data_IF_500225912384
#
_entry.id   IF_500225912384
#
_cell.length_a   1.000
_cell.length_b   1.000
_cell.length_c   1.000
_cell.angle_alpha   90.00
_cell.angle_beta   90.00
_cell.angle_gamma   90.00
#
_symmetry.space_group_name_H-M   'P 1'
#
loop_
_entity.id
_entity.type
_entity.pdbx_description
1 polymer ?
#
# COMPACT_ATOMS: atom_id res chain seq x y z
N UNK A 1 6.87 -8.72 -19.23
CA UNK A 1 6.99 -8.95 -17.98
C UNK A 1 8.67 -8.26 -17.29
N UNK A 2 9.29 -7.54 -18.08
CA UNK A 2 10.19 -6.35 -17.82
C UNK A 2 9.49 -4.73 -17.78
N UNK A 3 8.66 -4.58 -18.43
CA UNK A 3 7.64 -3.32 -18.35
C UNK A 3 6.78 -3.65 -16.81
N UNK A 4 6.42 -4.83 -16.64
CA UNK A 4 6.21 -4.94 -14.85
C UNK A 4 7.02 -4.61 -13.88
N UNK A 5 8.10 -5.15 -14.32
CA UNK A 5 9.06 -4.96 -13.08
C UNK A 5 9.96 -3.54 -13.28
N UNK A 6 9.83 -2.65 -14.69
CA UNK A 6 9.88 -1.63 -14.21
C UNK A 6 9.16 -0.56 -13.84
N UNK A 7 7.88 -0.75 -13.71
CA UNK A 7 6.10 0.13 -13.42
C UNK A 7 6.53 -0.66 -12.00
N UNK A 8 6.62 -1.79 -10.91
CA UNK A 8 7.07 -1.46 -9.84
C UNK A 8 7.98 -1.26 -9.46
N UNK A 9 9.21 -1.15 -10.50
CA UNK A 9 10.46 -0.19 -9.49
C UNK A 9 9.94 1.42 -9.65
N UNK A 10 9.29 1.66 -10.78
CA UNK A 10 8.78 3.24 -10.55
C UNK A 10 7.77 3.20 -9.21
N UNK A 11 6.89 2.61 -9.37
CA UNK A 11 5.90 2.53 -8.04
C UNK A 11 6.88 2.19 -6.97
N UNK A 12 7.30 1.03 -6.26
CA UNK A 12 8.38 0.81 -4.78
C UNK A 12 9.35 2.23 -5.07
N UNK A 13 9.71 2.84 -5.79
CA UNK A 13 10.77 4.34 -5.47
C UNK A 13 9.77 5.45 -5.20
N UNK A 14 8.53 5.16 -5.52
CA UNK A 14 7.55 6.19 -5.68
C UNK A 14 6.87 6.45 -3.87
N UNK A 15 6.68 4.97 -3.86
CA UNK A 15 6.31 4.48 -2.41
C UNK A 15 7.12 4.94 -1.49
N UNK A 16 8.74 4.46 -1.78
CA UNK A 16 9.62 4.73 -0.99
C UNK A 16 10.26 6.19 -0.49
N UNK A 17 10.14 7.04 -1.26
CA UNK A 17 10.05 8.50 -1.09
C UNK A 17 8.65 8.63 -0.37
N UNK A 18 7.82 8.44 -0.74
CA UNK A 18 6.50 8.91 -0.01
C UNK A 18 6.16 8.37 1.46
N UNK A 19 6.69 6.94 1.29
CA UNK A 19 6.46 6.45 3.32
C UNK A 19 8.12 7.24 3.47
N UNK A 20 9.01 7.80 3.04
CA UNK A 20 9.95 8.52 3.56
C UNK A 20 8.93 9.60 4.44
N UNK A 21 8.49 10.45 3.74
CA UNK A 21 8.35 11.93 3.77
C UNK A 21 6.93 11.27 4.94
N UNK A 22 5.86 10.30 4.92
CA UNK A 22 5.25 9.87 6.00
C UNK A 22 5.88 9.34 7.35
N UNK A 23 6.87 8.73 7.19
CA UNK A 23 7.09 8.34 8.26
C UNK A 23 7.45 9.34 9.27
N UNK A 24 8.10 10.37 8.95
CA UNK A 24 8.18 11.60 9.84
C UNK A 24 7.30 12.11 10.43
N UNK A 25 6.23 11.55 9.93
CA UNK A 25 4.63 11.87 11.05
C UNK A 25 4.92 11.01 12.25
N UNK A 26 5.55 9.82 12.12
CA UNK A 26 5.83 9.14 13.60
C UNK A 26 6.03 10.02 15.09
N UNK A 27 5.89 9.88 15.98
CA UNK A 27 6.18 10.00 17.36
C UNK A 27 7.77 10.52 17.16
N UNK A 28 8.74 9.67 16.42
CA UNK A 28 10.42 8.95 16.83
C UNK A 28 10.86 10.37 16.03
N UNK A 29 10.14 10.66 14.61
CA UNK A 29 10.79 11.77 13.15
C UNK A 29 9.65 12.78 13.55
N UNK A 30 8.75 13.39 13.81
CA UNK A 30 7.66 14.40 14.26
C UNK A 30 8.58 15.54 14.62
N UNK A 31 9.69 15.61 15.23
CA UNK A 31 10.70 16.95 15.37
C UNK A 31 11.41 16.83 14.07
N UNK A 32 11.80 16.43 13.55
CA UNK A 32 12.51 16.91 11.83
C UNK A 32 11.65 16.86 10.87
N UNK A 33 10.18 17.10 11.24
CA UNK A 33 9.46 17.44 10.13
C UNK A 33 8.99 18.80 9.40
N UNK A 34 9.52 19.15 8.67
CA UNK A 34 9.73 19.77 7.44
C UNK A 34 8.52 20.57 6.59
N UNK A 35 8.20 21.99 6.00
CA UNK A 35 7.66 22.33 5.21
C UNK A 35 7.64 21.64 3.61
N UNK A 36 8.90 21.13 3.43
CA UNK A 36 9.18 20.14 2.09
C UNK A 36 7.87 18.75 2.35
N UNK A 37 8.02 18.63 3.77
CA UNK A 37 7.60 17.09 3.93
C UNK A 37 5.83 17.02 3.85
N UNK A 38 5.21 18.52 4.69
CA UNK A 38 4.05 18.64 4.23
C UNK A 38 3.67 19.31 2.81
N UNK A 39 4.62 19.56 2.13
CA UNK A 39 4.21 19.68 0.25
C UNK A 39 4.52 18.36 -0.42
N UNK A 40 5.02 17.46 0.29
CA UNK A 40 4.90 15.78 -0.53
C UNK A 40 3.86 15.06 -0.12
N UNK A 41 3.68 15.00 1.07
CA UNK A 41 2.26 14.45 1.44
C UNK A 41 1.34 15.03 1.19
N UNK A 42 0.85 16.77 0.81
CA UNK A 42 -0.16 17.10 0.37
C UNK A 42 -0.38 16.62 -1.46
N UNK A 43 0.43 16.75 -2.21
CA UNK A 43 1.16 16.26 -3.75
C UNK A 43 0.19 14.93 -3.63
N UNK A 44 0.39 14.15 -2.89
CA UNK A 44 0.11 12.91 -2.92
C UNK A 44 -1.75 12.63 -1.98
N UNK A 45 -1.96 13.37 -1.33
CA UNK A 45 -3.14 13.20 -0.49
C UNK A 45 -4.42 14.09 -1.20
N UNK A 46 -4.05 15.07 -2.02
CA UNK A 46 -5.05 16.07 -2.77
C UNK A 46 -5.69 17.24 -1.44
N UNK A 47 -4.78 17.26 -0.83
CA UNK A 47 -5.32 18.33 0.77
C UNK A 47 -5.10 19.78 -0.31
N UNK A 48 -6.00 20.87 0.39
CA UNK A 48 -5.60 22.27 -0.10
C UNK A 48 -5.29 23.09 0.51
N UNK A 49 -4.36 22.44 1.23
CA UNK A 49 -3.46 23.82 2.10
C UNK A 49 -1.89 22.99 2.46
N UNK A 50 -1.25 23.73 2.50
CA UNK A 50 0.03 23.00 2.87
C UNK A 50 0.57 23.65 4.04
N UNK A 51 0.42 24.57 4.21
CA UNK A 51 0.65 25.58 5.32
C UNK A 51 -0.34 25.25 6.65
N UNK A 52 -1.49 24.99 6.38
CA UNK A 52 -2.71 24.48 7.24
C UNK A 52 -1.71 22.88 7.77
N UNK A 53 -1.20 21.90 6.98
CA UNK A 53 -0.79 20.68 7.67
C UNK A 53 0.60 21.27 8.78
N UNK A 54 1.50 21.63 7.87
CA UNK A 54 2.65 22.12 8.58
C UNK A 54 2.40 22.88 9.77
N UNK A 55 1.68 24.06 10.02
CA UNK A 55 1.37 24.50 11.35
C UNK A 55 0.30 23.58 12.35
N UNK A 56 -0.74 22.76 12.01
CA UNK A 56 -0.65 21.45 12.60
C UNK A 56 -0.23 20.74 13.34
N UNK A 57 0.75 20.38 12.27
CA UNK A 57 1.94 19.27 12.85
C UNK A 57 2.65 20.26 14.08
N UNK A 58 3.47 21.48 13.53
CA UNK A 58 4.15 22.72 14.41
C UNK A 58 3.63 22.55 15.43
N UNK A 59 2.67 22.91 15.65
CA UNK A 59 1.42 23.20 17.07
C UNK A 59 1.47 21.62 18.21
N UNK A 60 1.47 20.90 17.65
CA UNK A 60 1.46 19.31 18.20
C UNK A 60 2.40 18.82 18.12
N UNK A 61 3.68 18.32 17.56
CA UNK A 61 4.64 18.28 17.44
C UNK A 61 5.54 17.46 19.06
N UNK A 62 5.41 18.23 19.41
CA UNK A 62 5.69 17.67 21.03
C UNK A 62 4.83 16.58 21.92
N UNK A 63 3.34 17.17 21.96
CA UNK A 63 2.73 16.12 22.42
C UNK A 63 2.65 15.08 21.53
N UNK A 64 2.94 14.93 20.25
CA UNK A 64 3.44 13.83 19.17
C UNK A 64 4.59 13.00 19.59
N UNK A 65 5.30 13.83 19.87
CA UNK A 65 6.97 13.14 20.26
C UNK A 65 6.50 12.09 21.77
N UNK A 66 5.75 12.45 22.16
CA UNK A 66 5.87 11.97 23.60
C UNK A 66 5.20 10.65 23.71
N UNK A 67 4.14 10.19 22.60
CA UNK A 67 3.56 9.07 22.42
C UNK A 67 4.27 7.71 21.80
N UNK A 68 4.34 6.64 22.38
CA UNK A 68 5.62 5.64 22.28
C UNK A 68 4.99 5.15 20.93
N UNK A 69 3.96 5.02 20.04
CA UNK A 69 3.93 4.33 19.18
C UNK A 69 2.65 5.11 18.10
N UNK A 70 2.92 5.09 16.92
CA UNK A 70 2.13 6.20 16.04
C UNK A 70 0.53 5.90 15.93
N UNK A 71 0.09 4.44 16.42
CA UNK A 71 -1.39 3.96 17.00
C UNK A 71 -1.98 5.12 17.77
N UNK A 72 -1.08 5.39 19.03
CA UNK A 72 -1.39 6.06 19.83
C UNK A 72 -1.93 7.61 19.65
N UNK A 73 -0.85 8.22 18.82
CA UNK A 73 -0.50 9.67 18.28
C UNK A 73 -2.06 9.55 16.92
N UNK A 74 -1.88 8.51 16.23
CA UNK A 74 -3.41 8.70 15.58
C UNK A 74 -4.31 8.79 16.11
N UNK A 75 -4.92 7.59 17.34
CA UNK A 75 -6.16 7.88 17.97
C UNK A 75 -6.06 9.45 18.73
N UNK A 76 -5.16 10.07 19.05
CA UNK A 76 -5.22 11.53 19.79
C UNK A 76 -5.39 12.26 18.59
N UNK A 77 -4.99 12.37 17.73
CA UNK A 77 -5.97 12.98 16.07
C UNK A 77 -6.76 13.03 16.03
N UNK A 78 -7.60 11.67 16.01
CA UNK A 78 -8.62 11.06 15.54
C UNK A 78 -9.83 11.70 16.96
N UNK A 79 -9.74 11.94 17.36
CA UNK A 79 -10.25 12.37 18.95
C UNK A 79 -10.68 13.88 18.76
N UNK A 80 -9.60 14.81 18.06
CA UNK A 80 -9.23 15.88 17.47
C UNK A 80 -9.98 16.61 16.40
N UNK A 81 -10.44 15.58 15.52
CA UNK A 81 -10.50 15.43 14.04
C UNK A 81 -11.32 16.86 13.32
N UNK A 82 -12.16 17.69 14.71
CA UNK A 82 -12.64 18.97 13.94
C UNK A 82 -11.68 20.27 14.03
N UNK A 83 -10.67 20.15 14.97
CA UNK A 83 -9.32 20.49 15.00
C UNK A 83 -8.15 20.48 14.32
N UNK A 84 -8.26 19.48 13.68
CA UNK A 84 -6.58 19.12 13.06
C UNK A 84 -7.02 18.23 12.00
N UNK A 85 -8.03 19.04 11.03
CA UNK A 85 -8.32 18.46 9.79
C UNK A 85 -7.99 17.70 8.70
N UNK A 86 -6.44 18.21 8.68
CA UNK A 86 -5.54 17.99 7.35
C UNK A 86 -4.24 16.77 8.33
N UNK A 87 -4.11 17.25 9.42
CA UNK A 87 -3.14 16.00 10.14
C UNK A 87 -4.40 14.57 10.34
N UNK A 88 -5.56 14.75 10.61
CA UNK A 88 -6.48 13.49 10.87
C UNK A 88 -6.60 13.14 9.23
N UNK A 89 -6.36 14.00 7.87
CA UNK A 89 -6.52 12.88 7.19
C UNK A 89 -4.88 12.38 6.65
N UNK A 90 -3.91 13.06 6.93
CA UNK A 90 -2.81 12.25 7.21
C UNK A 90 -2.06 11.40 7.54
N UNK A 91 -2.80 11.03 8.73
CA UNK A 91 -2.82 10.01 9.88
C UNK A 91 -3.46 8.77 8.97
N UNK A 92 -4.91 9.33 8.39
CA UNK A 92 -5.56 8.27 8.18
C UNK A 92 -4.89 7.55 6.82
N UNK A 93 -4.05 8.39 5.83
CA UNK A 93 -3.36 7.80 5.29
C UNK A 93 -2.54 7.14 5.43
N UNK A 94 -1.58 7.44 6.20
CA UNK A 94 -0.70 6.86 6.77
C UNK A 94 -0.58 5.71 7.16
N UNK A 95 -2.14 5.14 7.74
CA UNK A 95 -2.60 4.23 8.22
C UNK A 95 -3.42 3.35 7.28
N UNK A 96 -3.72 3.68 6.19
CA UNK A 96 -4.23 3.14 5.31
C UNK A 96 -3.10 2.50 3.44
N UNK A 97 -2.32 3.59 3.92
CA UNK A 97 -0.88 3.27 3.31
C UNK A 97 -0.09 1.62 3.76
N UNK A 98 0.22 0.76 3.02
CA UNK A 98 0.69 -0.46 3.17
C UNK A 98 1.70 0.27 4.00
N UNK A 99 2.14 1.12 5.54
CA UNK A 99 3.65 0.55 5.59
C UNK A 99 4.11 -0.18 6.25
N UNK A 100 3.39 -1.61 6.36
CA UNK A 100 3.79 -2.74 5.95
C UNK A 100 4.34 -3.41 5.38
N UNK A 101 5.37 -2.67 4.37
CA UNK A 101 5.96 -3.73 3.31
C UNK A 101 6.34 -5.21 3.35
N UNK A 102 6.05 -5.42 4.51
CA UNK A 102 5.95 -7.17 5.13
C UNK A 102 5.07 -7.75 4.31
N UNK A 103 4.03 -7.30 4.33
CA UNK A 103 2.97 -8.25 3.71
C UNK A 103 3.00 -8.28 2.24
N UNK A 104 3.08 -7.90 1.55
CA UNK A 104 3.83 -7.82 0.03
C UNK A 104 5.24 -8.10 -0.39
N UNK A 105 5.60 -7.93 0.49
CA UNK A 105 7.46 -8.43 0.59
C UNK A 105 7.06 -10.23 0.66
N UNK A 106 6.65 -10.60 1.73
CA UNK A 106 6.11 -12.04 2.23
C UNK A 106 5.44 -12.30 0.87
N UNK A 107 4.47 -11.53 0.26
CA UNK A 107 3.51 -12.36 -1.26
C UNK A 107 5.13 -12.69 -2.39
N UNK A 108 5.57 -11.63 -2.62
CA UNK A 108 6.84 -11.58 -3.15
C UNK A 108 8.04 -12.47 -3.05
N UNK A 109 8.00 -12.91 -1.98
CA UNK A 109 9.28 -13.64 -1.73
C UNK A 109 8.84 -15.05 -1.63
N UNK A 110 7.16 -15.66 -1.76
CA UNK A 110 6.68 -16.46 -2.18
C UNK A 110 7.07 -16.90 -3.47
N UNK A 111 6.39 -15.94 -4.12
CA UNK A 111 6.64 -16.28 -6.07
C UNK A 111 7.92 -16.14 -6.13
N UNK A 112 9.19 -15.49 -5.33
CA UNK A 112 10.24 -15.63 -6.06
C UNK A 112 10.83 -17.39 -5.85
N UNK A 113 10.07 -18.06 -4.96
CA UNK A 113 10.06 -19.40 -4.81
C UNK A 113 9.74 -20.23 -5.33
N UNK A 114 8.49 -20.11 -6.33
CA UNK A 114 7.46 -20.50 -7.10
C UNK A 114 8.28 -20.23 -8.32
N UNK A 115 8.70 -19.11 -8.82
CA UNK A 115 9.40 -18.77 -9.98
C UNK A 115 10.90 -19.69 -9.86
N UNK A 116 11.39 -19.71 -9.01
CA UNK A 116 12.75 -20.55 -9.02
C UNK A 116 12.81 -21.97 -9.31
N UNK A 117 11.49 -22.62 -8.50
CA UNK A 117 11.02 -24.18 -8.52
C UNK A 117 10.76 -24.40 -9.62
N UNK A 118 9.91 -23.49 -10.32
CA UNK A 118 9.57 -23.82 -12.20
C UNK A 118 10.05 -22.84 -13.34
N UNK A 119 11.12 -22.65 -12.42
CA UNK A 119 12.02 -21.71 -13.41
C UNK A 119 11.99 -22.48 -15.21
N UNK A 120 12.18 -23.51 -14.96
CA UNK A 120 11.60 -24.11 -17.01
C UNK A 120 10.72 -24.39 -17.74
N UNK A 121 9.59 -24.33 -17.01
CA UNK A 121 8.28 -24.36 -17.24
C UNK A 121 6.98 -23.15 -17.15
N UNK A 122 7.37 -22.37 -16.49
CA UNK A 122 6.82 -21.32 -16.38
C UNK A 122 6.32 -20.03 -17.28
N UNK A 123 5.49 -19.64 -17.85
CA UNK A 123 5.63 -18.26 -18.70
C UNK A 123 5.38 -17.05 -17.40
N UNK A 124 5.43 -15.91 -18.15
CA UNK A 124 5.60 -15.00 -17.32
C UNK A 124 3.74 -14.59 -17.29
N UNK A 125 2.94 -15.19 -18.71
CA UNK A 125 1.48 -15.24 -18.90
C UNK A 125 0.94 -15.94 -17.69
N UNK A 126 1.69 -16.85 -17.22
CA UNK A 126 0.90 -18.24 -16.14
C UNK A 126 1.07 -18.03 -14.62
N UNK A 127 2.25 -17.05 -14.92
CA UNK A 127 3.03 -16.42 -13.79
C UNK A 127 2.10 -15.10 -13.40
N UNK A 128 1.81 -14.46 -14.24
CA UNK A 128 0.45 -13.07 -14.30
C UNK A 128 -0.42 -13.49 -13.48
N UNK A 129 -1.37 -14.31 -14.39
CA UNK A 129 -2.77 -15.05 -13.95
C UNK A 129 -2.54 -16.11 -12.56
N UNK A 130 -1.58 -16.47 -11.98
CA UNK A 130 -1.41 -17.10 -10.89
C UNK A 130 -1.21 -16.12 -9.76
N UNK A 131 -0.27 -14.92 -9.96
CA UNK A 131 -0.61 -13.59 -8.86
C UNK A 131 -2.07 -12.85 -8.74
N UNK A 132 -2.86 -12.96 -9.54
CA UNK A 132 -3.93 -12.00 -9.97
C UNK A 132 -4.82 -13.27 -9.33
N UNK A 133 -4.77 -14.87 -9.07
CA UNK A 133 -5.50 -15.49 -8.41
C UNK A 133 -4.99 -15.71 -6.95
N UNK A 134 -4.00 -15.13 -6.71
CA UNK A 134 -3.35 -15.50 -5.14
C UNK A 134 -4.05 -14.09 -4.72
N UNK A 135 -4.15 -13.09 -5.26
CA UNK A 135 -4.34 -11.61 -5.16
C UNK A 135 -6.08 -11.20 -4.54
N UNK A 136 -6.66 -11.94 -5.75
CA UNK A 136 -8.22 -11.84 -5.69
C UNK A 136 -8.52 -12.95 -5.23
N UNK A 137 -8.24 -14.37 -4.03
CA UNK A 137 -8.18 -15.04 -3.60
C UNK A 137 -9.64 -15.17 -2.80
N UNK A 138 -10.13 -13.99 -2.08
CA UNK A 138 -11.06 -13.71 -1.22
C UNK A 138 -12.11 -13.56 -2.24
N UNK A 139 -12.05 -13.13 -3.71
CA UNK A 139 -13.06 -13.30 -4.60
C UNK A 139 -13.44 -14.66 -5.09
N UNK A 140 -12.33 -15.41 -5.26
CA UNK A 140 -12.06 -16.43 -6.23
C UNK A 140 -12.99 -17.35 -5.08
N UNK A 141 -13.00 -17.12 -3.84
CA UNK A 141 -13.72 -18.19 -3.05
C UNK A 141 -14.79 -17.99 -3.03
N UNK A 142 -15.27 -17.04 -3.72
CA UNK A 142 -16.67 -17.15 -3.89
C UNK A 142 -17.83 -17.22 -4.93
N UNK A 143 -16.80 -17.44 -6.28
CA UNK A 143 -16.97 -17.94 -7.48
C UNK A 143 -16.86 -19.63 -7.13
N UNK A 144 -18.06 -20.05 -7.98
CA UNK A 144 -18.69 -21.39 -8.16
C UNK A 144 -17.47 -21.99 -9.09
N UNK A 145 -16.94 -22.96 -8.62
CA UNK A 145 -16.50 -23.92 -9.32
C UNK A 145 -16.63 -24.72 -10.32
N UNK A 146 -18.06 -25.37 -9.80
CA UNK A 146 -18.87 -26.30 -10.76
C UNK A 146 -19.40 -25.35 -12.31
N UNK A 147 -19.41 -24.19 -12.10
CA UNK A 147 -19.80 -23.01 -13.05
C UNK A 147 -18.95 -22.25 -13.94
N UNK A 148 -18.20 -22.70 -13.45
CA UNK A 148 -16.26 -22.31 -14.08
C UNK A 148 -16.50 -23.49 -14.95
N UNK A 149 -16.32 -24.86 -14.46
CA UNK A 149 -16.27 -25.64 -14.89
C UNK A 149 -17.26 -26.19 -16.37
N UNK A 150 -18.31 -25.67 -15.96
CA UNK A 150 -19.26 -25.94 -17.22
C UNK A 150 -19.18 -24.85 -17.62
N UNK A 151 -18.78 -23.33 -17.60
CA UNK A 151 -18.52 -22.83 -18.67
C UNK A 151 -17.36 -22.79 -19.60
N UNK A 152 -16.41 -23.46 -18.84
CA UNK A 152 -15.05 -23.63 -19.36
C UNK A 152 -15.04 -25.01 -20.83
N UNK A 153 -16.21 -26.18 -20.47
CA UNK A 153 -16.46 -27.06 -21.01
C UNK A 153 -17.33 -26.32 -22.17
N UNK A 154 -18.50 -25.59 -21.73
CA UNK A 154 -18.97 -25.19 -22.83
C UNK A 154 -18.42 -24.43 -24.18
N UNK A 155 -16.86 -23.55 -23.79
CA UNK A 155 -16.90 -22.65 -24.67
C UNK A 155 -15.70 -23.62 -25.21
N UNK A 156 -15.28 -25.11 -24.90
CA UNK A 156 -14.17 -25.96 -25.82
C UNK A 156 -15.39 -26.88 -26.15
N UNK A 157 -15.90 -26.53 -27.44
CA UNK A 157 -16.31 -27.29 -28.26
C UNK A 157 -15.46 -27.54 -29.85
N UNK A 158 -14.93 -28.89 -29.05
CA UNK A 158 -14.13 -29.31 -30.21
C UNK A 158 -11.98 -29.70 -29.78
N UNK A 159 -12.20 -29.94 -28.75
CA UNK A 159 -10.76 -30.48 -28.47
C UNK A 159 -10.78 -31.66 -27.11
N UNK A 160 -10.86 -32.66 -27.69
CA UNK A 160 -10.79 -33.95 -26.98
C UNK A 160 -9.80 -34.41 -26.55
N UNK A 161 -9.49 -34.87 -25.02
CA UNK A 161 -7.69 -35.09 -24.41
C UNK A 161 -7.73 -36.73 -24.78
#
# INVERSE_FOLDING_TARGET
MDQLIIEYKEFSKSIDSNVQSLSKLSPKYINSFTKIDAENIIKMIGIDDSDLLYNEVQLFKEKISEFETTTVASKFVHERKTLLPSLTKAYQYLLTLPISVASVERSFSKMKIVKNRLRTTMSDERLYSLLLCTLESSILDQVNNTEVVERWTKNKTGRRI
#
